data_IF_754600070913
#
_entry.id   IF_754600070913
#
_cell.length_a   1.000
_cell.length_b   1.000
_cell.length_c   1.000
_cell.angle_alpha   90.00
_cell.angle_beta   90.00
_cell.angle_gamma   90.00
#
_symmetry.space_group_name_H-M   'P 1'
#
loop_
_entity.id
_entity.type
_entity.pdbx_description
1 polymer ?
#
# COMPACT_ATOMS: atom_id res chain seq x y z
N UNK A 1 12.18 0.78 -9.15
CA UNK A 1 10.37 0.06 -8.93
C UNK A 1 9.65 0.25 -10.31
N UNK A 2 9.23 -0.81 -10.89
CA UNK A 2 8.17 -0.79 -12.10
C UNK A 2 6.76 -0.64 -11.33
N UNK A 3 6.25 0.21 -11.82
CA UNK A 3 4.83 0.47 -11.35
C UNK A 3 3.99 0.06 -12.75
N UNK A 4 3.17 -0.64 -12.63
CA UNK A 4 2.24 -0.95 -13.70
C UNK A 4 1.26 0.21 -13.92
N UNK A 5 1.02 0.11 -15.53
CA UNK A 5 0.36 1.51 -16.08
C UNK A 5 -1.44 1.77 -15.81
N UNK A 6 -1.51 0.42 -15.60
CA UNK A 6 -3.06 0.33 -15.47
C UNK A 6 -3.54 0.61 -13.54
N UNK A 7 -2.64 1.06 -12.70
CA UNK A 7 -2.56 1.37 -11.83
C UNK A 7 -3.51 2.79 -11.19
N UNK A 8 -4.47 2.70 -10.53
CA UNK A 8 -4.95 4.26 -10.20
C UNK A 8 -3.82 4.97 -9.15
N UNK A 9 -3.75 6.90 -9.39
CA UNK A 9 -2.84 7.70 -8.54
C UNK A 9 -2.79 7.17 -7.43
N UNK A 10 -3.87 6.91 -6.98
CA UNK A 10 -4.17 6.29 -5.63
C UNK A 10 -3.62 5.64 -5.37
N UNK A 11 -3.77 3.89 -5.82
CA UNK A 11 -2.72 2.50 -5.86
C UNK A 11 -1.28 3.18 -5.62
N UNK A 12 -0.81 4.23 -6.64
CA UNK A 12 0.46 4.43 -7.27
C UNK A 12 1.23 4.71 -5.64
N UNK A 13 0.78 5.65 -5.44
CA UNK A 13 0.48 6.26 -3.66
C UNK A 13 0.79 5.57 -3.18
N UNK A 14 -0.11 4.76 -2.54
CA UNK A 14 -0.08 3.47 -1.48
C UNK A 14 0.96 2.61 -1.65
N UNK A 15 1.41 2.53 -2.82
CA UNK A 15 2.56 1.58 -3.35
C UNK A 15 3.72 2.15 -3.03
N UNK A 16 3.78 3.55 -3.46
CA UNK A 16 5.40 4.11 -2.82
C UNK A 16 4.90 4.19 -1.40
N UNK A 17 4.90 4.71 -1.12
CA UNK A 17 4.73 4.73 0.73
C UNK A 17 4.71 3.34 1.16
N UNK A 18 4.24 2.39 0.97
CA UNK A 18 4.68 1.18 1.47
C UNK A 18 6.11 0.94 1.37
N UNK A 19 6.64 1.37 -0.15
CA UNK A 19 7.97 0.68 -0.35
C UNK A 19 8.93 1.94 0.24
N UNK A 20 8.52 2.89 0.71
CA UNK A 20 9.58 3.65 1.04
C UNK A 20 9.74 3.75 3.01
N UNK A 21 8.52 2.96 3.31
CA UNK A 21 8.13 2.58 4.73
C UNK A 21 9.13 1.52 5.05
N UNK A 22 9.18 0.39 4.53
CA UNK A 22 9.83 -0.75 4.28
C UNK A 22 11.65 -0.13 4.05
N UNK A 23 12.26 0.50 3.01
CA UNK A 23 13.21 0.98 2.85
C UNK A 23 13.96 1.87 3.97
N UNK A 24 13.04 2.68 4.58
CA UNK A 24 13.40 3.25 6.02
C UNK A 24 13.50 2.17 7.55
N UNK A 25 12.15 1.20 7.39
CA UNK A 25 12.17 0.59 9.06
C UNK A 25 12.30 -0.64 8.70
N UNK A 26 12.33 -1.03 7.79
CA UNK A 26 12.47 -2.83 7.43
C UNK A 26 11.05 -3.39 8.04
N UNK A 27 9.75 -2.89 8.20
CA UNK A 27 8.48 -3.36 8.49
C UNK A 27 7.84 -2.53 7.56
N UNK A 28 6.67 -3.27 7.19
CA UNK A 28 5.31 -2.41 6.56
C UNK A 28 4.63 -1.79 7.72
N UNK A 29 3.94 -0.47 7.58
CA UNK A 29 3.44 0.87 7.69
C UNK A 29 2.07 -0.15 7.76
N UNK A 30 1.32 0.57 9.16
CA UNK A 30 -0.34 -0.10 9.27
C UNK A 30 -1.36 0.64 8.43
N UNK A 31 -2.26 0.09 8.32
CA UNK A 31 -3.26 0.51 7.23
C UNK A 31 -3.54 2.06 8.12
N UNK A 32 -3.48 2.33 9.23
CA UNK A 32 -4.25 3.65 9.31
C UNK A 32 -2.52 4.86 8.90
N UNK A 33 -1.25 4.16 9.05
CA UNK A 33 -0.46 5.22 8.36
C UNK A 33 -0.24 5.14 7.17
N UNK A 34 -0.65 3.79 6.43
CA UNK A 34 -0.96 4.43 4.89
C UNK A 34 -1.95 5.03 4.66
N UNK A 35 -2.83 5.33 5.21
CA UNK A 35 -4.42 6.37 5.00
C UNK A 35 -4.09 7.73 5.42
N UNK A 36 -3.26 8.14 6.17
CA UNK A 36 -2.75 9.20 6.64
C UNK A 36 -1.45 9.97 5.65
N UNK A 37 -0.55 9.24 5.19
CA UNK A 37 0.25 9.31 4.33
C UNK A 37 -0.17 9.66 2.96
N UNK A 38 -0.90 8.79 2.24
CA UNK A 38 -1.74 9.57 1.33
C UNK A 38 -2.92 10.01 1.47
N UNK A 39 -3.53 10.60 2.15
CA UNK A 39 -4.69 11.18 2.21
C UNK A 39 -5.88 10.53 2.26
N UNK A 40 -6.43 9.11 2.85
CA UNK A 40 -7.39 8.10 2.77
C UNK A 40 -7.89 8.43 4.03
N UNK A 41 -8.78 8.83 5.07
CA UNK A 41 -9.52 8.89 6.01
C UNK A 41 -10.46 7.49 6.27
N UNK A 42 -10.99 6.73 4.88
CA UNK A 42 -11.46 5.11 5.23
C UNK A 42 -10.58 4.25 5.41
N UNK A 43 -10.27 3.30 6.58
CA UNK A 43 -9.66 1.86 6.74
C UNK A 43 -9.91 1.26 5.45
N UNK A 44 -11.21 1.22 5.07
CA UNK A 44 -11.47 0.38 4.22
C UNK A 44 -11.33 0.44 2.65
N UNK A 45 -11.22 1.67 2.49
CA UNK A 45 -10.74 2.19 1.42
C UNK A 45 -9.15 1.60 1.27
N UNK A 46 -8.19 2.26 1.98
CA UNK A 46 -7.03 1.82 1.93
C UNK A 46 -7.00 0.24 1.97
N UNK A 47 -7.78 -0.81 2.47
CA UNK A 47 -7.71 -2.08 2.49
C UNK A 47 -8.14 -2.40 1.18
N UNK A 48 -8.98 -1.76 0.85
CA UNK A 48 -9.75 -2.47 -0.74
C UNK A 48 -8.37 -1.80 -1.94
N UNK A 49 -7.89 -1.34 -1.54
CA UNK A 49 -6.81 -1.14 -2.51
C UNK A 49 -5.72 -2.27 -2.47
N UNK A 50 -5.23 -1.61 -0.89
CA UNK A 50 -4.56 -3.11 -0.69
C UNK A 50 -4.30 -4.86 -1.16
N UNK A 51 -5.40 -4.91 -1.44
CA UNK A 51 -5.95 -6.00 -1.67
C UNK A 51 -5.83 -6.36 -3.33
N UNK A 52 -6.29 -5.23 -4.06
CA UNK A 52 -5.99 -5.21 -5.53
C UNK A 52 -4.28 -5.51 -5.81
N UNK A 53 -3.60 -4.44 -4.87
CA UNK A 53 -2.31 -4.56 -5.10
C UNK A 53 -1.53 -5.74 -4.76
N UNK A 54 -2.31 -6.43 -3.85
CA UNK A 54 -1.31 -7.79 -3.45
C UNK A 54 -2.45 -9.05 -4.67
N UNK A 55 -3.15 -8.95 -4.85
CA UNK A 55 -3.73 -9.64 -6.50
C UNK A 55 -2.89 -9.74 -7.50
N UNK A 56 -2.50 -8.34 -7.74
CA UNK A 56 -1.81 -8.06 -9.20
C UNK A 56 0.19 -8.83 -8.33
N UNK A 57 0.58 -9.34 -7.03
CA UNK A 57 1.09 -9.42 -6.79
C UNK A 57 2.24 -8.28 -6.78
N UNK A 58 1.91 -7.36 -6.47
CA UNK A 58 3.13 -5.93 -5.87
C UNK A 58 3.50 -5.66 -4.51
N UNK A 59 2.45 -6.34 -3.58
CA UNK A 59 2.64 -6.48 -1.99
C UNK A 59 2.34 -7.87 -1.99
N UNK A 60 3.21 -8.29 -0.80
CA UNK A 60 2.85 -9.24 -0.09
C UNK A 60 2.26 -9.05 1.50
N UNK A 61 1.45 -9.44 1.70
CA UNK A 61 0.42 -8.88 3.23
C UNK A 61 0.79 -10.42 4.34
N UNK A 62 1.05 -9.98 5.41
CA UNK A 62 1.65 -11.31 5.88
C UNK A 62 0.13 -11.52 6.72
N UNK A 63 -0.57 -12.49 7.11
CA UNK A 63 -1.85 -12.80 7.61
C UNK A 63 -1.96 -13.43 8.30
N UNK A 64 -0.85 -13.92 8.80
CA UNK A 64 -0.40 -14.96 9.65
C UNK A 64 -0.69 -14.80 10.86
N UNK A 65 -0.50 -13.08 11.00
CA UNK A 65 0.44 -12.77 12.17
C UNK A 65 -0.84 -11.73 13.24
#
# INVERSE_FOLDING_TARGET
MAIPAELSERQVNILRMIHDHLQRYDFPPTIREIGEAVGISSTSVVTYNLDILERKGLIARDRDK
#
